data_IF_953628569725
#
_entry.id   IF_953628569725
#
_cell.length_a   1.000
_cell.length_b   1.000
_cell.length_c   1.000
_cell.angle_alpha   90.00
_cell.angle_beta   90.00
_cell.angle_gamma   90.00
#
_symmetry.space_group_name_H-M   'P 1'
#
loop_
_entity.id
_entity.type
_entity.pdbx_description
1 polymer ?
#
# COMPACT_ATOMS: atom_id res chain seq x y z
N UNK A 1 -62.51 39.91 36.74
CA UNK A 1 -61.63 39.72 37.25
C UNK A 1 -60.73 38.52 36.20
N UNK A 2 -59.88 38.76 35.79
CA UNK A 2 -59.33 37.24 35.27
C UNK A 2 -58.14 36.69 35.39
N UNK A 3 -58.30 35.45 35.45
CA UNK A 3 -57.57 33.98 36.02
C UNK A 3 -56.40 33.97 34.97
N UNK A 4 -54.81 34.10 35.27
CA UNK A 4 -53.76 33.66 33.83
C UNK A 4 -53.51 32.30 34.87
N UNK A 5 -53.41 31.46 33.93
CA UNK A 5 -53.15 30.30 34.24
C UNK A 5 -52.07 29.95 33.90
N UNK A 6 -50.72 29.73 34.23
CA UNK A 6 -49.37 29.72 33.97
C UNK A 6 -48.95 28.10 33.38
N UNK A 7 -48.94 28.26 32.43
CA UNK A 7 -48.49 26.69 31.96
C UNK A 7 -46.78 26.22 32.27
N UNK A 8 -46.35 25.75 33.21
CA UNK A 8 -44.85 25.78 33.01
C UNK A 8 -44.81 24.47 32.72
N UNK A 9 -43.64 24.92 31.23
CA UNK A 9 -43.61 23.59 30.41
C UNK A 9 -42.04 23.06 31.07
N UNK A 10 -41.86 21.38 30.75
CA UNK A 10 -40.79 20.91 31.85
C UNK A 10 -40.02 20.54 30.42
N UNK A 11 -38.64 21.25 30.28
CA UNK A 11 -38.10 20.87 29.10
C UNK A 11 -37.70 19.73 29.66
N UNK A 12 -37.08 18.37 29.63
CA UNK A 12 -36.71 17.47 29.58
C UNK A 12 -35.61 17.35 28.74
N UNK A 13 -34.44 18.04 29.27
CA UNK A 13 -33.12 17.51 28.52
C UNK A 13 -32.65 16.36 28.48
N UNK A 14 -32.58 15.49 27.49
CA UNK A 14 -32.56 14.33 27.34
C UNK A 14 -30.65 14.18 26.66
N UNK A 15 -29.52 14.29 27.67
CA UNK A 15 -28.33 14.23 27.12
C UNK A 15 -28.27 12.51 26.64
N UNK A 16 -28.30 12.82 25.28
CA UNK A 16 -27.21 11.16 24.54
C UNK A 16 -25.99 11.53 24.92
N UNK A 17 -25.36 10.83 25.81
CA UNK A 17 -24.43 10.13 26.36
C UNK A 17 -23.93 9.31 25.23
N UNK A 18 -22.92 10.07 24.33
CA UNK A 18 -22.40 9.46 23.04
C UNK A 18 -21.44 8.05 24.07
N UNK A 19 -21.35 7.19 24.07
CA UNK A 19 -20.75 6.22 24.63
C UNK A 19 -19.85 5.96 23.35
N UNK A 20 -18.72 6.49 23.34
CA UNK A 20 -17.85 6.44 22.21
C UNK A 20 -17.29 4.66 22.33
N UNK A 21 -17.03 4.07 21.51
CA UNK A 21 -16.67 2.60 21.67
C UNK A 21 -15.35 2.92 21.45
N UNK A 22 -14.58 2.65 22.08
CA UNK A 22 -12.93 2.75 21.82
C UNK A 22 -12.70 1.35 21.51
N UNK A 23 -12.85 1.35 20.30
CA UNK A 23 -12.22 -0.23 19.46
C UNK A 23 -11.32 -0.40 19.44
N UNK A 24 -10.13 -0.78 20.66
CA UNK A 24 -8.65 -1.02 20.68
C UNK A 24 -8.28 -1.92 19.56
N UNK A 25 -10.15 -2.44 18.38
CA UNK A 25 -9.47 -3.68 17.77
C UNK A 25 -9.02 -2.76 16.14
N UNK A 26 -8.90 -1.88 16.76
CA UNK A 26 -8.85 -1.14 14.63
C UNK A 26 -7.65 -1.67 13.91
N UNK A 27 -7.87 -2.25 12.99
CA UNK A 27 -6.74 -3.15 12.52
C UNK A 27 -5.92 -2.20 11.35
N UNK A 28 -6.38 -0.68 11.41
CA UNK A 28 -5.34 0.32 10.48
C UNK A 28 -5.23 1.49 11.52
N UNK A 29 -4.09 1.47 11.82
CA UNK A 29 -3.26 3.10 11.97
C UNK A 29 -3.49 3.62 11.04
N UNK A 30 -4.02 4.72 11.21
CA UNK A 30 -3.96 5.96 10.29
C UNK A 30 -3.04 7.00 10.39
N UNK A 31 -2.40 6.87 9.56
CA UNK A 31 -1.13 7.97 9.73
C UNK A 31 -1.81 9.94 9.21
N UNK A 32 -2.03 10.50 9.78
CA UNK A 32 -2.69 11.39 9.80
C UNK A 32 -1.90 12.30 9.28
N UNK A 33 -1.67 12.75 8.21
CA UNK A 33 -0.75 14.19 7.63
C UNK A 33 -1.47 15.06 7.16
N UNK A 34 -1.19 16.31 8.17
CA UNK A 34 -1.81 17.55 7.59
C UNK A 34 -1.63 17.87 6.07
N UNK A 35 -3.21 18.61 5.21
CA UNK A 35 -2.30 18.96 4.40
C UNK A 35 -2.12 20.50 4.40
N UNK A 36 -1.10 20.79 3.53
CA UNK A 36 -0.83 22.42 3.90
C UNK A 36 -1.68 23.43 3.55
N UNK A 37 -1.59 24.17 4.17
CA UNK A 37 -2.82 25.46 4.18
C UNK A 37 -2.32 26.32 2.67
N UNK A 38 -3.45 26.69 2.20
CA UNK A 38 -3.56 27.27 0.97
C UNK A 38 -2.18 28.57 0.87
N UNK A 39 -1.60 29.23 1.71
CA UNK A 39 -0.80 30.09 1.76
C UNK A 39 0.70 29.48 1.85
N UNK A 40 0.65 28.23 1.96
CA UNK A 40 2.24 27.59 2.45
C UNK A 40 2.41 27.54 1.18
N UNK A 41 4.04 27.51 0.55
CA UNK A 41 4.52 27.47 -0.29
C UNK A 41 5.04 26.11 0.46
N UNK A 42 4.58 25.05 -0.65
CA UNK A 42 5.21 23.68 -0.72
C UNK A 42 6.69 23.45 -1.68
N UNK A 43 7.50 22.96 -0.28
CA UNK A 43 9.18 23.30 -0.80
C UNK A 43 8.88 21.31 -0.69
N UNK A 44 9.19 20.95 -1.92
CA UNK A 44 9.93 19.58 -2.31
C UNK A 44 11.47 19.15 -1.90
N UNK A 45 11.22 18.37 -0.87
CA UNK A 45 12.26 17.73 -0.28
C UNK A 45 13.42 16.91 -1.48
N UNK A 46 14.30 16.08 -0.95
CA UNK A 46 14.72 15.39 -1.31
C UNK A 46 14.68 14.11 -0.63
N UNK A 47 14.19 12.53 -1.47
CA UNK A 47 14.20 11.28 -0.96
C UNK A 47 15.53 10.89 -0.35
N UNK A 48 16.77 11.56 -0.74
CA UNK A 48 18.06 10.82 0.34
C UNK A 48 18.06 11.52 1.41
N UNK A 49 17.35 12.62 2.27
CA UNK A 49 17.56 13.33 3.20
C UNK A 49 16.80 12.38 3.92
N UNK A 50 15.31 11.40 3.79
CA UNK A 50 14.48 10.69 4.86
C UNK A 50 15.47 9.56 5.38
N UNK A 51 15.69 9.70 6.60
CA UNK A 51 15.80 8.37 7.40
C UNK A 51 15.24 7.92 8.56
N UNK A 52 15.29 6.45 8.32
CA UNK A 52 14.24 6.16 9.22
C UNK A 52 15.50 6.03 10.80
N UNK A 53 14.39 5.99 12.05
CA UNK A 53 14.68 5.61 13.36
C UNK A 53 15.61 4.67 13.36
N UNK A 54 17.10 4.65 13.92
CA UNK A 54 18.03 3.15 14.26
C UNK A 54 16.85 1.87 14.55
N UNK A 55 17.07 1.07 13.77
CA UNK A 55 16.33 -0.53 14.23
C UNK A 55 16.84 -1.14 12.61
N UNK A 56 16.38 -2.48 12.42
CA UNK A 56 16.44 -3.41 11.99
C UNK A 56 15.83 -3.46 10.69
N UNK A 57 15.24 -2.46 10.48
CA UNK A 57 15.12 -2.16 8.94
C UNK A 57 14.85 -0.84 8.88
N UNK A 58 15.91 -0.45 7.95
CA UNK A 58 15.73 0.89 7.27
C UNK A 58 14.98 1.16 5.18
N UNK A 59 14.66 2.38 5.20
CA UNK A 59 13.95 2.86 4.15
C UNK A 59 14.56 2.23 2.82
N UNK A 60 14.21 1.45 2.25
CA UNK A 60 14.42 1.07 0.66
C UNK A 60 15.10 2.22 -0.15
N UNK A 61 16.18 2.81 -0.16
CA UNK A 61 16.29 4.18 -1.01
C UNK A 61 15.08 4.40 -2.38
N UNK A 62 14.41 5.20 -2.96
CA UNK A 62 13.66 5.36 -3.51
C UNK A 62 14.62 5.84 -5.11
N UNK A 63 14.54 4.59 -5.89
CA UNK A 63 15.44 4.72 -7.30
C UNK A 63 15.32 6.26 -8.13
N UNK A 64 14.61 7.43 -7.82
CA UNK A 64 14.30 8.93 -8.45
C UNK A 64 13.89 9.55 -7.68
N UNK A 65 13.94 10.75 -8.11
CA UNK A 65 13.39 12.03 -7.33
C UNK A 65 11.90 11.69 -7.13
N UNK A 66 11.60 12.78 -6.52
CA UNK A 66 10.39 12.95 -6.00
C UNK A 66 9.42 13.75 -7.39
N UNK A 67 9.86 14.16 -8.39
CA UNK A 67 9.59 14.90 -9.66
C UNK A 67 9.74 13.80 -10.63
N UNK A 68 10.20 12.94 -10.75
CA UNK A 68 10.79 11.69 -11.64
C UNK A 68 9.74 11.01 -12.37
N UNK A 69 8.54 10.75 -11.29
CA UNK A 69 7.17 10.15 -11.92
C UNK A 69 5.94 11.18 -12.55
N UNK A 70 6.11 12.54 -12.51
CA UNK A 70 5.53 12.85 -13.45
C UNK A 70 4.95 13.13 -14.70
N UNK A 71 4.02 13.08 -15.47
CA UNK A 71 2.97 13.37 -14.95
C UNK A 71 1.54 12.62 -14.10
N UNK A 72 2.33 11.58 -14.21
CA UNK A 72 1.71 9.82 -13.56
C UNK A 72 1.42 9.95 -12.15
N UNK A 73 2.29 10.39 -11.08
CA UNK A 73 2.52 10.68 -10.15
C UNK A 73 3.18 12.38 -9.46
N UNK A 74 2.68 13.17 -9.43
CA UNK A 74 2.85 14.29 -8.78
C UNK A 74 4.28 14.46 -7.18
N UNK A 75 4.74 15.30 -7.76
CA UNK A 75 6.10 15.19 -6.76
C UNK A 75 5.55 15.41 -5.12
N UNK A 76 4.29 16.31 -4.75
CA UNK A 76 4.03 15.76 -3.62
C UNK A 76 2.88 15.20 -3.06
N UNK A 77 2.61 14.29 -3.88
CA UNK A 77 1.90 12.77 -3.63
C UNK A 77 3.20 12.06 -3.59
N UNK A 78 4.38 11.46 -4.18
CA UNK A 78 5.44 10.70 -4.05
C UNK A 78 6.30 11.33 -2.84
N UNK A 79 6.57 12.06 -2.85
CA UNK A 79 7.05 13.14 -1.05
C UNK A 79 6.32 12.27 0.03
N UNK A 80 4.69 12.60 0.17
CA UNK A 80 4.06 12.44 1.17
C UNK A 80 4.39 10.95 1.64
N UNK A 81 4.34 10.49 0.39
CA UNK A 81 4.05 8.73 0.42
C UNK A 81 5.10 8.13 1.07
N UNK A 82 6.06 8.52 0.61
CA UNK A 82 7.72 8.20 0.97
C UNK A 82 8.15 8.53 2.27
N UNK A 83 7.93 9.82 2.35
CA UNK A 83 8.62 10.90 3.62
C UNK A 83 7.63 10.58 4.92
N UNK A 84 6.42 9.93 4.84
CA UNK A 84 5.27 10.20 5.33
C UNK A 84 4.72 8.86 6.02
N UNK A 85 4.06 8.10 4.96
CA UNK A 85 3.27 7.01 5.48
C UNK A 85 4.43 5.73 5.30
N UNK A 86 5.43 5.82 4.29
CA UNK A 86 6.77 4.53 4.28
C UNK A 86 7.41 4.86 5.50
N UNK A 87 7.69 5.68 5.93
CA UNK A 87 8.95 6.38 7.17
C UNK A 87 8.09 5.52 8.81
N UNK A 88 6.84 5.84 8.25
CA UNK A 88 6.39 5.82 9.13
C UNK A 88 6.00 4.10 9.47
N UNK A 89 5.35 3.48 8.67
CA UNK A 89 5.32 1.94 8.51
C UNK A 89 6.65 1.41 9.15
N UNK A 90 8.10 2.02 8.68
CA UNK A 90 9.16 1.30 8.90
C UNK A 90 9.82 1.89 10.67
N UNK A 91 8.90 3.00 10.64
CA UNK A 91 9.86 3.41 12.19
C UNK A 91 8.65 2.45 12.93
N UNK A 92 7.44 2.06 13.16
CA UNK A 92 6.81 1.77 13.91
C UNK A 92 7.00 -0.25 13.75
N UNK A 93 7.49 -0.45 12.89
CA UNK A 93 7.94 -1.73 12.36
C UNK A 93 9.08 -2.01 13.61
N UNK A 94 10.20 -1.23 13.42
CA UNK A 94 11.20 -1.23 14.18
C UNK A 94 10.85 -1.15 15.40
N UNK A 95 10.18 -0.31 16.05
CA UNK A 95 9.81 -0.19 17.56
C UNK A 95 8.72 -1.55 17.87
N UNK A 96 7.95 -2.00 16.79
CA UNK A 96 7.55 -2.70 17.24
C UNK A 96 8.14 -4.73 17.75
N UNK A 97 9.66 -4.49 16.71
CA UNK A 97 9.90 -5.79 16.82
C UNK A 97 11.12 -5.98 17.53
N UNK A 98 11.92 -4.77 17.84
CA UNK A 98 12.97 -4.22 19.22
C UNK A 98 12.94 -5.19 20.13
N UNK A 99 13.81 -5.93 20.75
CA UNK A 99 14.13 -6.89 21.70
C UNK A 99 13.00 -8.29 21.79
N UNK A 100 12.66 -8.67 20.18
CA UNK A 100 12.09 -9.62 19.81
C UNK A 100 12.92 -10.56 19.03
N UNK A 101 12.38 -11.84 18.88
CA UNK A 101 12.98 -12.63 17.83
C UNK A 101 12.94 -12.46 16.50
N UNK A 102 11.88 -11.14 16.42
CA UNK A 102 11.52 -10.89 14.86
C UNK A 102 12.41 -10.09 14.46
N UNK A 103 13.21 -9.26 15.51
CA UNK A 103 14.20 -8.09 15.03
C UNK A 103 15.38 -9.14 14.46
N UNK A 104 16.05 -9.95 13.91
CA UNK A 104 17.01 -10.77 13.80
C UNK A 104 16.17 -11.26 12.68
N UNK A 105 15.07 -11.45 11.79
CA UNK A 105 14.32 -12.08 10.86
C UNK A 105 14.06 -11.01 9.84
N UNK A 106 14.41 -11.68 8.61
CA UNK A 106 13.63 -10.90 7.06
C UNK A 106 12.09 -10.46 6.66
N UNK A 107 12.29 -9.38 6.60
CA UNK A 107 10.63 -9.35 6.30
C UNK A 107 9.76 -10.03 6.19
N UNK A 108 10.37 -10.85 5.04
CA UNK A 108 9.32 -12.05 4.44
C UNK A 108 9.36 -13.11 5.48
N UNK A 109 10.00 -13.01 6.47
CA UNK A 109 9.80 -14.20 7.17
C UNK A 109 9.27 -14.10 8.90
N UNK A 110 8.89 -12.75 8.60
CA UNK A 110 8.33 -12.27 10.17
C UNK A 110 6.74 -11.88 9.52
N UNK A 111 6.33 -11.48 8.09
CA UNK A 111 5.10 -11.56 7.33
C UNK A 111 4.29 -12.96 7.40
N UNK A 112 5.47 -14.53 7.25
CA UNK A 112 5.16 -15.55 7.19
C UNK A 112 4.61 -16.44 8.71
N UNK A 113 5.14 -15.27 9.76
CA UNK A 113 5.13 -15.81 10.86
C UNK A 113 4.44 -15.23 12.19
N UNK A 114 4.02 -13.92 11.38
CA UNK A 114 3.60 -12.89 12.54
C UNK A 114 2.03 -13.36 13.07
N UNK A 115 1.29 -13.03 14.45
CA UNK A 115 -0.01 -13.04 14.58
C UNK A 115 -0.82 -11.91 13.81
N UNK A 116 -1.58 -12.41 13.30
CA UNK A 116 -2.60 -11.73 12.24
C UNK A 116 -3.11 -11.38 13.44
N UNK A 117 -3.51 -11.67 14.67
CA UNK A 117 -4.45 -10.77 15.59
C UNK A 117 -3.18 -9.79 15.81
N UNK A 118 -2.21 -9.18 15.98
CA UNK A 118 -1.66 -8.35 16.28
C UNK A 118 -1.25 -7.33 15.49
N UNK A 119 -2.02 -6.41 15.22
CA UNK A 119 -2.81 -5.62 14.26
C UNK A 119 -1.50 -4.34 13.96
N UNK A 120 -0.73 -4.38 14.88
CA UNK A 120 0.20 -3.22 14.96
C UNK A 120 1.21 -3.76 14.29
N UNK A 121 2.00 -5.09 14.04
CA UNK A 121 3.07 -5.87 13.79
C UNK A 121 2.51 -5.86 12.59
N UNK A 122 1.28 -6.27 12.32
CA UNK A 122 0.55 -6.96 11.30
C UNK A 122 0.99 -5.29 10.00
N UNK A 123 0.13 -4.50 10.48
CA UNK A 123 -0.01 -3.49 9.83
C UNK A 123 1.74 -2.56 9.23
N UNK A 124 2.17 -3.02 9.97
CA UNK A 124 3.71 -1.92 9.82
C UNK A 124 4.43 -3.05 9.13
N UNK A 125 4.60 -4.07 9.12
CA UNK A 125 5.03 -5.23 8.66
C UNK A 125 4.96 -5.35 7.23
N UNK A 126 3.21 -5.50 7.03
CA UNK A 126 2.92 -5.56 5.94
C UNK A 126 3.50 -3.68 4.96
N UNK A 127 2.86 -2.51 5.96
CA UNK A 127 3.16 -1.56 5.12
C UNK A 127 4.47 -1.22 4.56
N UNK A 128 5.79 -1.72 5.40
CA UNK A 128 7.02 -1.99 4.82
C UNK A 128 7.32 -2.84 3.96
N UNK A 129 7.03 -3.77 3.93
CA UNK A 129 7.40 -4.56 2.55
C UNK A 129 6.52 -3.97 1.38
N UNK A 130 5.22 -3.84 1.58
CA UNK A 130 4.16 -3.22 0.49
C UNK A 130 5.03 -2.28 -0.24
N UNK A 131 5.18 -1.63 0.28
CA UNK A 131 5.74 -0.26 0.15
C UNK A 131 7.14 -0.28 -0.74
N UNK A 132 8.07 -0.95 0.22
CA UNK A 132 9.30 -1.23 -0.24
C UNK A 132 9.51 -2.02 -1.94
N UNK A 133 8.26 -2.69 -2.46
CA UNK A 133 8.17 -3.74 -3.42
C UNK A 133 7.76 -2.16 -4.24
N UNK A 134 6.73 -1.74 -4.16
CA UNK A 134 6.02 -0.38 -4.96
C UNK A 134 7.02 0.25 -5.43
N UNK A 135 7.76 0.57 -4.45
CA UNK A 135 8.64 1.87 -5.29
C UNK A 135 9.28 1.35 -6.50
N UNK A 136 10.35 -0.48 -6.02
CA UNK A 136 10.89 -0.90 -7.30
C UNK A 136 10.06 -1.19 -8.35
N UNK A 137 8.43 -1.24 -8.29
CA UNK A 137 7.73 -1.68 -9.43
C UNK A 137 7.39 -0.41 -10.44
N UNK A 138 8.47 0.84 -10.30
CA UNK A 138 8.44 1.93 -10.97
C UNK A 138 9.84 2.48 -11.33
N UNK A 139 9.56 3.13 -12.80
CA UNK A 139 10.43 4.01 -13.22
C UNK A 139 10.24 4.98 -14.04
N UNK A 140 11.16 6.42 -14.24
CA UNK A 140 10.43 7.56 -14.65
C UNK A 140 11.03 7.62 -16.36
N UNK A 141 11.69 5.93 -16.76
CA UNK A 141 11.77 5.73 -17.98
C UNK A 141 11.58 4.00 -18.00
N UNK A 142 10.05 3.43 -18.42
CA UNK A 142 10.43 2.18 -18.61
C UNK A 142 11.54 1.98 -20.15
N UNK A 143 11.65 1.09 -19.84
CA UNK A 143 12.75 0.44 -21.14
C UNK A 143 11.70 -0.51 -22.44
N UNK A 144 10.68 -0.79 -21.51
CA UNK A 144 9.25 -1.44 -22.57
C UNK A 144 8.04 -0.98 -22.30
N UNK A 145 7.09 -1.15 -22.91
CA UNK A 145 5.86 -0.57 -22.75
C UNK A 145 4.72 -1.67 -21.95
N UNK A 146 5.49 -3.20 -22.00
CA UNK A 146 5.60 -3.85 -21.54
C UNK A 146 5.89 -5.20 -20.99
N UNK A 147 5.85 -5.92 -20.24
CA UNK A 147 6.47 -7.06 -19.96
C UNK A 147 7.29 -7.70 -20.95
N UNK A 148 8.26 -8.19 -21.29
CA UNK A 148 9.62 -9.09 -22.26
C UNK A 148 9.54 -10.42 -21.96
N UNK A 149 10.23 -11.29 -22.66
CA UNK A 149 10.79 -12.39 -22.26
C UNK A 149 10.02 -13.39 -22.09
N UNK A 150 10.40 -14.20 -20.78
CA UNK A 150 9.93 -15.44 -19.99
C UNK A 150 8.32 -14.79 -19.08
N UNK A 151 8.48 -13.31 -18.78
CA UNK A 151 7.41 -13.26 -18.13
C UNK A 151 6.30 -12.76 -19.36
N UNK A 152 6.68 -11.97 -20.53
CA UNK A 152 5.72 -12.02 -21.20
C UNK A 152 5.22 -13.15 -21.82
N UNK A 153 6.01 -14.61 -21.67
CA UNK A 153 5.45 -15.61 -22.35
C UNK A 153 4.66 -16.19 -20.97
N UNK A 154 4.92 -15.88 -20.33
CA UNK A 154 3.78 -16.51 -18.55
C UNK A 154 2.51 -15.63 -18.74
N UNK A 155 2.79 -14.12 -18.89
CA UNK A 155 1.64 -13.41 -19.34
C UNK A 155 0.35 -13.69 -20.17
N UNK A 156 1.39 -14.31 -21.44
CA UNK A 156 0.41 -14.80 -22.25
C UNK A 156 -0.29 -15.80 -22.47
N UNK A 157 0.35 -17.23 -21.57
CA UNK A 157 -0.25 -18.38 -21.05
C UNK A 157 -1.20 -18.30 -20.02
N UNK A 158 -0.94 -17.46 -19.05
CA UNK A 158 -1.99 -17.04 -18.10
C UNK A 158 -3.11 -16.12 -18.29
N UNK A 159 -2.88 -15.14 -19.47
CA UNK A 159 -3.81 -14.24 -19.55
C UNK A 159 -4.28 -13.86 -20.61
N UNK A 160 -3.61 -14.57 -21.85
CA UNK A 160 -4.09 -15.03 -23.41
C UNK A 160 -3.43 -13.86 -23.46
N UNK A 161 -3.49 -12.31 -22.87
CA UNK A 161 -2.38 -11.52 -23.84
C UNK A 161 -2.03 -10.49 -22.69
N UNK A 162 -1.25 -9.65 -22.99
CA UNK A 162 -1.22 -8.17 -22.04
C UNK A 162 -2.06 -7.28 -22.28
N UNK A 163 -2.94 -6.89 -23.14
CA UNK A 163 -4.02 -6.61 -22.96
C UNK A 163 -5.00 -6.53 -21.98
N UNK A 164 -5.23 -8.54 -22.16
CA UNK A 164 -6.26 -8.67 -21.24
C UNK A 164 -5.71 -8.85 -19.63
N UNK A 165 -4.47 -9.17 -19.41
CA UNK A 165 -3.96 -9.08 -18.14
C UNK A 165 -4.22 -7.68 -17.67
N UNK A 166 -3.73 -6.53 -18.51
CA UNK A 166 -4.14 -4.90 -18.21
C UNK A 166 -5.73 -4.82 -17.41
N UNK A 167 -6.40 -5.26 -18.55
CA UNK A 167 -7.86 -5.47 -18.38
C UNK A 167 -8.20 -6.19 -16.74
N UNK A 168 -7.69 -7.41 -16.68
CA UNK A 168 -7.93 -7.91 -15.30
C UNK A 168 -7.67 -7.13 -14.43
N UNK A 169 -6.40 -6.61 -14.37
CA UNK A 169 -5.67 -6.03 -13.48
C UNK A 169 -6.54 -4.77 -12.49
N UNK A 170 -6.91 -3.81 -13.96
CA UNK A 170 -7.42 -3.12 -13.90
C UNK A 170 -8.89 -3.35 -12.70
N UNK A 171 -9.40 -4.07 -13.28
CA UNK A 171 -11.04 -4.68 -13.31
C UNK A 171 -10.37 -4.99 -11.83
N UNK A 172 -9.81 -6.19 -11.12
CA UNK A 172 -9.43 -6.62 -9.76
C UNK A 172 -9.02 -4.87 -8.82
N UNK A 173 -7.99 -4.09 -9.35
CA UNK A 173 -7.99 -2.75 -8.73
C UNK A 173 -8.94 -1.93 -8.54
N UNK A 174 -10.21 -2.07 -9.34
CA UNK A 174 -11.72 -1.32 -8.89
C UNK A 174 -12.12 -1.93 -7.98
N UNK A 175 -12.34 -3.34 -8.36
CA UNK A 175 -13.25 -4.02 -7.52
C UNK A 175 -12.96 -3.88 -5.36
N UNK A 176 -11.14 -3.54 -5.34
CA UNK A 176 -11.12 -3.26 -3.89
C UNK A 176 -11.96 -1.99 -3.35
N UNK A 177 -12.79 -2.52 -2.59
CA UNK A 177 -13.23 -1.41 -1.44
C UNK A 177 -12.58 -0.74 -0.45
N UNK A 178 -12.22 0.31 -0.23
CA UNK A 178 -11.67 0.33 0.95
C UNK A 178 -10.43 0.63 0.67
N UNK A 179 -9.14 0.92 1.65
CA UNK A 179 -7.75 0.60 1.53
C UNK A 179 -7.32 -1.01 1.18
N UNK A 180 -6.33 -0.98 0.04
CA UNK A 180 -5.82 -2.59 0.03
C UNK A 180 -4.72 -2.27 -0.80
N UNK A 181 -4.70 -3.39 -1.40
CA UNK A 181 -3.52 -3.03 -2.63
C UNK A 181 -3.86 -4.05 -3.94
N UNK A 182 -3.03 -4.31 -5.24
CA UNK A 182 -3.61 -5.14 -6.20
C UNK A 182 -2.21 -5.71 -6.47
N UNK A 183 -2.01 -7.26 -6.75
CA UNK A 183 -0.86 -8.16 -6.93
C UNK A 183 -0.52 -8.25 -8.15
N UNK A 184 0.22 -8.48 -8.68
CA UNK A 184 0.81 -9.39 -10.06
C UNK A 184 1.69 -11.01 -8.99
N UNK A 185 1.52 -11.87 -9.05
CA UNK A 185 1.94 -13.01 -8.12
C UNK A 185 2.29 -14.47 -8.23
N UNK A 186 3.12 -14.91 -8.28
CA UNK A 186 3.65 -16.36 -8.83
C UNK A 186 3.32 -16.79 -7.69
N UNK A 187 2.86 -18.09 -7.90
CA UNK A 187 2.02 -18.88 -6.93
C UNK A 187 2.78 -19.90 -6.57
N UNK A 188 2.33 -21.08 -5.76
CA UNK A 188 3.26 -21.96 -5.05
C UNK A 188 3.46 -23.15 -6.53
N UNK A 189 2.50 -23.18 -7.74
CA UNK A 189 2.84 -23.58 -8.73
C UNK A 189 3.90 -22.83 -10.30
N UNK A 190 4.15 -21.98 -9.67
CA UNK A 190 4.83 -20.85 -10.57
C UNK A 190 3.75 -20.43 -11.19
N UNK A 191 2.30 -20.34 -11.64
CA UNK A 191 1.79 -19.59 -12.39
C UNK A 191 1.75 -18.46 -11.40
N UNK A 192 1.30 -17.27 -12.76
CA UNK A 192 1.05 -15.96 -12.52
C UNK A 192 -0.27 -15.98 -12.40
N UNK A 193 -0.82 -15.22 -11.21
CA UNK A 193 -2.04 -15.07 -10.79
C UNK A 193 -2.53 -13.16 -10.22
N UNK A 194 -3.47 -12.57 -10.61
CA UNK A 194 -3.73 -10.95 -10.14
C UNK A 194 -4.51 -11.42 -8.57
N UNK A 195 -4.34 -10.82 -7.82
CA UNK A 195 -4.94 -11.05 -6.50
C UNK A 195 -5.29 -9.35 -5.61
N UNK A 196 -6.07 -9.25 -5.00
CA UNK A 196 -6.23 -8.39 -3.95
C UNK A 196 -6.10 -7.93 -2.57
N UNK A 197 -5.72 -7.57 -1.68
CA UNK A 197 -5.56 -7.83 -0.06
C UNK A 197 -6.59 -6.17 0.21
N UNK A 198 -6.46 -6.59 1.44
CA UNK A 198 -7.05 -4.98 2.19
C UNK A 198 -6.16 -4.73 3.36
N UNK A 199 -6.24 -3.86 3.36
CA UNK A 199 -5.49 -2.79 4.16
C UNK A 199 -3.91 -3.08 3.93
N UNK A 200 -3.21 -3.28 4.66
CA UNK A 200 -1.89 -3.82 4.62
C UNK A 200 -1.24 -5.32 4.40
N UNK A 201 -2.17 -5.75 4.54
CA UNK A 201 -2.17 -7.15 3.94
C UNK A 201 -1.62 -7.65 2.75
N UNK A 202 -0.45 -8.64 2.57
CA UNK A 202 -0.19 -9.30 1.36
C UNK A 202 0.11 -10.68 0.99
N UNK A 203 0.17 -10.94 -0.29
CA UNK A 203 0.05 -12.12 -0.30
C UNK A 203 1.29 -13.09 0.06
N UNK A 204 2.31 -12.74 1.21
CA UNK A 204 2.89 -13.87 1.79
C UNK A 204 2.58 -13.92 3.45
N UNK A 205 1.56 -13.42 3.72
CA UNK A 205 1.15 -13.38 4.91
C UNK A 205 0.03 -15.07 5.24
N UNK A 206 -0.40 -15.48 5.91
CA UNK A 206 -1.10 -16.75 6.06
C UNK A 206 -2.21 -16.78 5.49
N UNK A 207 -2.68 -15.28 5.86
CA UNK A 207 -4.57 -15.40 5.74
C UNK A 207 -4.50 -15.42 4.00
N UNK A 208 -3.76 -14.61 3.40
CA UNK A 208 -3.99 -14.40 1.80
C UNK A 208 -4.61 -15.45 1.14
N UNK A 209 -5.52 -14.34 0.27
CA UNK A 209 -6.56 -16.06 -0.85
C UNK A 209 -5.65 -16.28 -1.86
N UNK A 210 -4.88 -15.89 -2.38
CA UNK A 210 -3.85 -16.22 -3.50
C UNK A 210 -2.51 -15.88 -3.11
N UNK A 211 -1.77 -16.89 -1.69
CA UNK A 211 -0.65 -17.36 -1.30
C UNK A 211 0.44 -17.33 -2.81
N UNK A 212 1.32 -16.39 -2.43
CA UNK A 212 2.61 -16.38 -3.37
C UNK A 212 3.40 -15.57 -3.09
N UNK A 213 4.67 -15.16 -4.17
CA UNK A 213 5.73 -14.45 -4.55
C UNK A 213 4.68 -13.19 -4.97
N UNK A 214 5.00 -11.74 -4.58
CA UNK A 214 4.18 -11.28 -5.40
C UNK A 214 5.49 -10.00 -6.22
N UNK A 215 5.36 -9.93 -7.26
CA UNK A 215 6.48 -9.57 -8.57
C UNK A 215 6.32 -7.64 -8.54
N UNK A 216 4.59 -7.63 -8.87
CA UNK A 216 4.05 -6.48 -8.78
C UNK A 216 3.35 -5.96 -7.83
N UNK A 217 2.96 -4.72 -7.17
CA UNK A 217 2.21 -3.83 -6.68
C UNK A 217 1.50 -2.61 -7.01
N UNK A 218 0.67 -2.64 -6.71
CA UNK A 218 -0.02 -0.58 -6.74
C UNK A 218 -0.93 -0.26 -5.33
N UNK A 219 -0.62 -0.04 -5.30
CA UNK A 219 -1.31 0.92 -3.64
C UNK A 219 -2.40 1.50 -4.00
N UNK A 220 -3.61 0.94 -3.37
CA UNK A 220 -4.86 1.42 -3.67
C UNK A 220 -5.89 2.30 -2.25
N UNK A 221 -4.61 2.66 -1.81
CA UNK A 221 -4.96 3.75 -0.77
C UNK A 221 -5.35 4.95 -1.24
N UNK A 222 -6.51 5.63 -0.64
CA UNK A 222 -6.01 7.09 -1.09
C UNK A 222 -5.01 7.97 -0.99
N UNK A 223 -3.86 7.95 -0.22
CA UNK A 223 -2.70 8.86 0.32
C UNK A 223 -1.55 8.13 -1.11
N UNK A 224 -1.97 7.30 -1.53
CA UNK A 224 -1.38 7.19 -2.83
C UNK A 224 -1.72 7.86 -3.97
N UNK A 225 -2.92 8.29 -4.57
CA UNK A 225 -3.36 8.91 -5.57
C UNK A 225 -4.43 10.06 -5.34
N UNK A 226 -4.91 10.38 -4.13
CA UNK A 226 -6.28 11.06 -4.26
C UNK A 226 -5.68 13.18 -4.18
N UNK A 227 -4.47 12.76 -3.92
CA UNK A 227 -3.74 14.38 -4.29
C UNK A 227 -3.87 15.01 -5.49
N UNK A 228 -3.49 13.47 -6.61
CA UNK A 228 -3.79 13.78 -8.08
C UNK A 228 -4.81 13.67 -8.81
N UNK A 229 -5.37 12.62 -8.23
CA UNK A 229 -6.70 11.88 -9.24
C UNK A 229 -8.14 12.12 -8.22
N UNK A 230 -7.74 12.27 -7.11
CA UNK A 230 -9.32 12.35 -6.58
C UNK A 230 -9.66 11.41 -5.90
N UNK A 231 -11.32 11.37 -6.58
CA UNK A 231 -12.23 9.91 -6.97
C UNK A 231 -11.49 9.19 -7.94
N UNK A 232 -11.08 9.31 -8.68
CA UNK A 232 -10.93 8.85 -9.94
C UNK A 232 -9.58 7.55 -10.29
N UNK A 233 -10.00 6.84 -8.75
CA UNK A 233 -8.91 5.46 -8.83
C UNK A 233 -8.74 4.77 -10.35
N UNK A 234 -9.82 4.69 -11.03
CA UNK A 234 -9.23 4.18 -12.59
C UNK A 234 -8.41 5.03 -13.04
N UNK A 235 -8.47 6.38 -13.12
CA UNK A 235 -7.32 6.71 -14.03
C UNK A 235 -5.68 6.96 -13.81
N UNK A 236 -5.95 6.85 -12.21
CA UNK A 236 -4.60 6.27 -11.09
C UNK A 236 -4.03 5.03 -11.69
N UNK A 237 -4.78 4.27 -11.84
CA UNK A 237 -4.34 2.76 -12.00
C UNK A 237 -3.64 2.76 -13.52
N UNK A 238 -4.68 3.53 -14.69
CA UNK A 238 -3.97 3.77 -16.07
C UNK A 238 -3.08 4.46 -15.91
N UNK A 239 -2.30 5.40 -15.02
CA UNK A 239 -1.09 6.21 -14.96
C UNK A 239 -0.18 5.23 -14.56
N UNK A 240 -0.42 4.20 -13.90
CA UNK A 240 0.71 3.56 -13.37
C UNK A 240 1.05 2.49 -13.93
N UNK A 241 0.10 2.38 -15.01
CA UNK A 241 0.98 1.24 -16.19
C UNK A 241 1.81 1.99 -16.81
N UNK A 242 1.72 3.64 -17.22
CA UNK A 242 2.92 3.82 -17.76
C UNK A 242 4.30 4.47 -17.18
N UNK A 243 4.50 3.74 -16.29
CA UNK A 243 5.49 4.03 -15.31
C UNK A 243 6.11 2.20 -14.58
N UNK A 244 5.27 1.19 -14.91
CA UNK A 244 6.05 0.40 -15.12
C UNK A 244 7.27 0.08 -14.78
N UNK A 245 7.66 -0.38 -14.39
CA UNK A 245 9.70 -0.89 -14.71
C UNK A 245 9.43 -2.45 -15.09
N UNK A 246 9.21 -2.66 -16.67
CA UNK A 246 8.52 -4.20 -16.73
C UNK A 246 10.24 -4.83 -16.66
N UNK A 247 11.54 -4.45 -16.56
CA UNK A 247 12.43 -4.82 -16.59
C UNK A 247 12.78 -5.86 -14.84
N UNK A 248 12.49 -4.61 -14.05
CA UNK A 248 12.21 -4.94 -11.94
C UNK A 248 11.68 -6.07 -12.31
N UNK A 249 10.27 -6.22 -12.84
CA UNK A 249 9.01 -6.68 -12.87
C UNK A 249 9.77 -8.19 -12.77
N UNK A 250 10.83 -8.38 -14.14
CA UNK A 250 10.86 -10.03 -14.67
C UNK A 250 12.45 -10.35 -14.38
N UNK A 251 12.68 -9.10 -13.27
CA UNK A 251 13.79 -9.96 -12.20
C UNK A 251 13.48 -10.45 -11.20
N UNK A 252 11.88 -9.88 -10.77
CA UNK A 252 11.26 -10.56 -9.61
C UNK A 252 10.73 -11.89 -10.10
N UNK A 253 9.88 -11.88 -11.10
CA UNK A 253 9.37 -13.35 -11.52
C UNK A 253 10.31 -14.11 -11.85
N UNK A 254 11.83 -14.37 -12.03
CA UNK A 254 12.52 -14.99 -12.60
C UNK A 254 13.54 -15.57 -10.97
N UNK A 255 13.40 -14.48 -10.21
CA UNK A 255 13.50 -14.41 -8.56
C UNK A 255 12.64 -15.40 -8.10
N UNK A 256 11.24 -15.53 -8.18
CA UNK A 256 10.12 -15.90 -7.77
C UNK A 256 10.12 -18.02 -7.81
N UNK A 257 10.15 -17.51 -9.28
CA UNK A 257 10.55 -18.71 -9.72
C UNK A 257 11.45 -19.94 -9.33
N UNK A 258 12.42 -19.70 -8.75
CA UNK A 258 13.83 -20.10 -8.14
C UNK A 258 13.35 -20.62 -6.70
N UNK A 259 12.65 -19.87 -6.24
CA UNK A 259 11.55 -20.67 -4.96
C UNK A 259 10.50 -21.45 -5.04
N UNK A 260 10.32 -21.60 -6.71
CA UNK A 260 9.19 -22.45 -6.40
C UNK A 260 9.78 -24.01 -6.63
N UNK A 261 8.74 -24.73 -5.48
CA UNK A 261 9.46 -26.51 -5.43
C UNK A 261 10.61 -26.74 -4.13
N UNK A 262 11.10 -25.24 -3.95
CA UNK A 262 11.84 -25.50 -3.00
C UNK A 262 11.67 -25.23 -1.35
N UNK A 263 9.95 -25.08 -1.01
CA UNK A 263 9.55 -24.52 0.31
C UNK A 263 8.90 -26.53 0.85
#
# INVERSE_FOLDING_TARGET
MKKYSTQFSFFILIAFTILSCNDNNKLTEVVEVPLPSKDEKIIIGSPDEVKANPGAFQLEKLPYAYNALAPNIRSLTLETHYSKHYLTYTNNLNKAIANTDYENMTIEQILGKLDLNDPKLRNNAGGYYNHSLYWKCMTPKPESEQATDTLANAMNKEFGSYNNFKSLFKAEATKQFGSGWVWLVVDKAGKLQITTTENQDNPLMKNALIPGTPILALDLWEHAYYLDYQNRKNSYVDAFFNIINWEKINENYKTALAKVGKV
#
